data_IF_655072195710
#
_entry.id   IF_655072195710
#
_cell.length_a   1.000
_cell.length_b   1.000
_cell.length_c   1.000
_cell.angle_alpha   90.00
_cell.angle_beta   90.00
_cell.angle_gamma   90.00
#
_symmetry.space_group_name_H-M   'P 1'
#
loop_
_entity.id
_entity.type
_entity.pdbx_description
1 polymer ?
#
# COMPACT_ATOMS: atom_id res chain seq x y z
N UNK A 1 -1.09 42.63 -56.89
CA UNK A 1 -0.75 42.31 -55.69
C UNK A 1 0.50 40.63 -55.50
N UNK A 2 1.42 41.27 -55.17
CA UNK A 2 2.58 40.14 -54.36
C UNK A 2 1.86 38.94 -53.34
N UNK A 3 2.61 37.75 -53.40
CA UNK A 3 1.90 36.77 -52.07
C UNK A 3 2.96 36.91 -51.06
N UNK A 4 2.35 37.00 -49.93
CA UNK A 4 3.17 37.38 -48.67
C UNK A 4 3.87 36.02 -48.35
N UNK A 5 4.87 36.59 -48.04
CA UNK A 5 6.00 35.51 -47.96
C UNK A 5 6.07 35.32 -46.07
N UNK A 6 5.40 34.15 -45.67
CA UNK A 6 5.24 33.94 -43.94
C UNK A 6 6.61 33.09 -43.62
N UNK A 7 7.52 33.99 -42.69
CA UNK A 7 8.81 32.89 -42.18
C UNK A 7 7.97 32.36 -41.30
N UNK A 8 7.99 30.77 -40.81
CA UNK A 8 8.25 29.78 -40.23
C UNK A 8 9.08 30.21 -39.18
N UNK A 9 9.20 30.47 -37.78
CA UNK A 9 10.65 29.68 -36.96
C UNK A 9 10.47 28.32 -36.72
N UNK A 10 11.46 28.07 -36.85
CA UNK A 10 12.00 26.67 -36.91
C UNK A 10 12.43 26.45 -35.15
N UNK A 11 11.34 25.56 -34.80
CA UNK A 11 11.42 24.88 -33.60
C UNK A 11 12.56 23.95 -33.24
N UNK A 12 13.40 24.19 -32.89
CA UNK A 12 14.47 23.02 -32.76
C UNK A 12 13.80 22.07 -31.56
N UNK A 13 13.50 20.94 -32.51
CA UNK A 13 13.10 19.70 -31.62
C UNK A 13 14.24 19.22 -31.01
N UNK A 14 13.95 19.27 -29.85
CA UNK A 14 14.13 18.84 -28.63
C UNK A 14 13.34 17.10 -28.42
N UNK A 15 14.22 16.31 -28.28
CA UNK A 15 14.17 15.10 -28.10
C UNK A 15 13.38 14.70 -26.68
N UNK A 16 12.10 14.05 -26.53
CA UNK A 16 11.36 13.78 -25.01
C UNK A 16 12.30 12.80 -24.38
N UNK A 17 13.16 13.68 -23.33
CA UNK A 17 14.10 12.75 -22.37
C UNK A 17 13.82 11.85 -21.52
N UNK A 18 13.91 10.89 -21.80
CA UNK A 18 14.03 9.34 -21.16
C UNK A 18 13.58 10.17 -19.65
N UNK A 19 12.11 10.68 -19.28
CA UNK A 19 12.17 10.61 -17.82
C UNK A 19 11.62 9.29 -17.49
N UNK A 20 12.95 8.08 -17.17
CA UNK A 20 12.59 6.98 -16.53
C UNK A 20 13.72 6.73 -15.63
N UNK A 21 13.49 7.12 -14.34
CA UNK A 21 13.60 6.18 -12.98
C UNK A 21 13.34 7.40 -12.01
N UNK A 22 12.35 6.72 -11.33
CA UNK A 22 11.91 7.06 -10.19
C UNK A 22 13.37 6.74 -9.49
N UNK A 23 14.18 7.33 -8.57
CA UNK A 23 15.51 6.92 -7.55
C UNK A 23 14.27 7.26 -6.30
N UNK A 24 13.60 6.34 -5.70
CA UNK A 24 13.23 6.75 -4.04
C UNK A 24 14.64 6.55 -3.32
N UNK A 25 15.28 7.44 -3.15
CA UNK A 25 16.15 8.24 -2.65
C UNK A 25 15.61 7.53 -1.28
N UNK A 26 16.35 6.48 -0.86
CA UNK A 26 16.06 5.70 0.80
C UNK A 26 17.08 6.42 1.79
N UNK A 27 16.39 7.69 1.80
CA UNK A 27 16.95 8.68 2.91
C UNK A 27 16.81 8.02 4.31
N UNK A 28 18.17 6.99 4.22
CA UNK A 28 18.33 6.81 5.91
C UNK A 28 18.89 7.91 6.92
N UNK A 29 18.10 7.95 8.06
CA UNK A 29 18.67 8.84 9.18
C UNK A 29 19.57 8.09 9.82
N UNK A 30 20.78 8.21 10.13
CA UNK A 30 21.52 8.37 10.67
C UNK A 30 21.81 8.91 11.46
N UNK A 31 21.33 8.33 13.22
CA UNK A 31 21.69 9.57 14.42
C UNK A 31 20.43 8.99 15.44
N UNK A 32 21.60 8.11 16.80
CA UNK A 32 21.41 8.11 17.69
C UNK A 32 19.95 7.41 18.10
N UNK A 33 20.81 6.47 19.34
CA UNK A 33 19.48 6.00 20.03
C UNK A 33 18.73 6.60 20.87
N UNK A 34 17.76 7.73 20.82
CA UNK A 34 17.33 7.67 21.65
C UNK A 34 16.47 6.71 22.42
N UNK A 35 16.30 6.22 23.88
CA UNK A 35 15.47 5.99 24.53
C UNK A 35 14.66 6.57 24.67
N UNK A 36 13.24 6.24 23.75
CA UNK A 36 11.84 7.23 24.47
C UNK A 36 10.62 6.42 24.43
N UNK A 37 10.26 6.47 25.69
CA UNK A 37 8.62 5.76 26.13
C UNK A 37 8.20 4.76 24.83
N UNK A 38 7.40 3.76 25.37
CA UNK A 38 6.40 2.76 25.24
C UNK A 38 5.50 3.70 24.70
N UNK A 39 5.19 4.42 23.93
CA UNK A 39 4.05 5.21 23.45
C UNK A 39 2.82 4.01 22.76
N UNK A 40 1.96 4.21 23.27
CA UNK A 40 1.08 3.24 23.04
C UNK A 40 -0.09 3.88 22.14
N UNK A 41 0.55 4.86 21.14
CA UNK A 41 -0.38 5.12 20.05
C UNK A 41 0.97 5.33 18.84
N UNK A 42 1.64 4.40 18.55
CA UNK A 42 2.51 4.51 17.58
C UNK A 42 2.01 3.42 16.70
N UNK A 43 1.19 4.11 15.29
CA UNK A 43 1.23 2.45 13.91
C UNK A 43 3.16 2.50 14.10
N UNK A 44 2.76 0.98 14.60
CA UNK A 44 3.56 -0.15 14.37
C UNK A 44 2.84 -0.88 12.56
N UNK A 45 4.73 -0.90 12.06
CA UNK A 45 4.56 -1.55 10.80
C UNK A 45 4.92 -2.88 10.95
N UNK A 46 4.33 -3.86 10.77
CA UNK A 46 4.99 -5.31 10.43
C UNK A 46 4.74 -6.14 9.12
N UNK A 47 5.78 -6.56 8.51
CA UNK A 47 5.79 -7.56 7.68
C UNK A 47 5.15 -8.83 7.58
N UNK A 48 4.45 -9.39 7.48
CA UNK A 48 3.64 -10.98 7.77
C UNK A 48 4.35 -11.82 6.36
N UNK A 49 4.47 -13.11 6.52
CA UNK A 49 4.39 -14.06 5.54
C UNK A 49 3.67 -14.68 5.75
N UNK A 50 2.73 -14.52 4.28
CA UNK A 50 1.68 -15.18 4.03
C UNK A 50 2.02 -15.90 2.88
N UNK A 51 1.08 -17.18 2.71
CA UNK A 51 0.70 -18.16 1.56
C UNK A 51 -0.20 -17.01 0.44
N UNK A 52 0.57 -17.15 -1.18
CA UNK A 52 -0.19 -16.02 -1.84
C UNK A 52 -1.33 -16.58 -2.25
N UNK A 53 -1.99 -17.76 -2.38
CA UNK A 53 -3.62 -18.14 -2.44
C UNK A 53 -4.65 -17.17 -1.07
N UNK A 54 -4.09 -16.82 0.07
CA UNK A 54 -4.46 -15.83 0.76
C UNK A 54 -4.33 -14.29 0.90
N UNK A 55 -3.52 -14.14 0.10
CA UNK A 55 -3.68 -12.33 -0.03
C UNK A 55 -4.16 -12.44 -1.11
N UNK A 56 -4.69 -13.44 -1.95
CA UNK A 56 -5.30 -13.17 -3.30
C UNK A 56 -7.19 -13.45 -3.09
N UNK A 57 -6.89 -14.02 -1.68
CA UNK A 57 -8.14 -14.29 -1.02
C UNK A 57 -8.58 -12.71 -0.55
N UNK A 58 -7.69 -12.25 0.18
CA UNK A 58 -8.14 -10.98 0.99
C UNK A 58 -8.49 -9.92 0.11
N UNK A 59 -7.26 -9.69 -1.33
CA UNK A 59 -7.98 -8.73 -1.96
C UNK A 59 -9.24 -8.57 -2.43
N UNK A 60 -9.38 -9.95 -2.98
CA UNK A 60 -10.75 -10.18 -3.18
C UNK A 60 -11.83 -9.86 -2.62
N UNK A 61 -11.69 -10.49 -0.83
CA UNK A 61 -12.39 -9.62 -0.05
C UNK A 61 -13.04 -8.53 0.05
N UNK A 62 -11.32 -7.77 0.39
CA UNK A 62 -11.76 -6.50 -0.21
C UNK A 62 -12.39 -5.27 -0.57
N UNK A 63 -12.12 -5.69 -2.18
CA UNK A 63 -13.00 -5.34 -3.04
C UNK A 63 -14.57 -5.93 -2.84
N UNK A 64 -14.71 -7.24 -2.71
CA UNK A 64 -16.42 -7.33 -2.47
C UNK A 64 -16.72 -6.53 -1.58
N UNK A 65 -16.60 -6.21 0.37
CA UNK A 65 -16.87 -5.76 1.00
C UNK A 65 -16.77 -3.96 0.27
N UNK A 66 -16.06 -3.35 -0.45
CA UNK A 66 -16.09 -2.44 -1.03
C UNK A 66 -17.41 -2.29 -2.01
N UNK A 67 -17.52 -3.15 -2.51
CA UNK A 67 -18.55 -3.24 -3.66
C UNK A 67 -20.37 -3.41 -2.78
N UNK A 68 -20.25 -4.43 -1.61
CA UNK A 68 -21.44 -4.89 -0.94
C UNK A 68 -21.74 -3.33 0.27
N UNK A 69 -20.93 -2.74 0.47
CA UNK A 69 -21.06 -1.23 1.50
C UNK A 69 -20.99 0.08 0.60
N UNK A 70 -20.86 -0.44 -0.71
CA UNK A 70 -21.38 0.92 -2.00
C UNK A 70 -20.67 2.12 -1.40
N UNK A 71 -19.73 1.87 -0.58
CA UNK A 71 -18.60 2.80 -0.23
C UNK A 71 -17.71 3.40 -1.48
N UNK A 72 -17.92 4.87 -1.54
CA UNK A 72 -16.89 5.42 -2.72
C UNK A 72 -15.47 5.44 -1.91
N UNK A 73 -14.92 4.96 -1.15
CA UNK A 73 -13.68 4.62 -0.65
C UNK A 73 -13.31 3.35 -0.80
N UNK A 74 -12.73 2.78 -1.04
CA UNK A 74 -12.16 1.08 -1.85
C UNK A 74 -11.61 1.20 -0.48
N UNK A 75 -11.98 0.14 0.36
CA UNK A 75 -11.36 -0.64 0.77
C UNK A 75 -9.93 -1.08 0.76
N UNK A 76 -8.58 -1.13 1.62
CA UNK A 76 -7.36 -1.45 1.37
C UNK A 76 -7.14 -3.09 1.97
N UNK A 77 -6.34 -3.94 1.09
CA UNK A 77 -6.65 -5.17 1.94
C UNK A 77 -5.79 -4.96 3.31
N UNK A 78 -4.99 -3.76 3.48
CA UNK A 78 -4.24 -3.41 5.15
C UNK A 78 -5.13 -3.09 5.85
N UNK A 79 -6.09 -2.82 5.47
CA UNK A 79 -7.21 -2.18 6.44
C UNK A 79 -8.32 -3.09 6.67
N UNK A 80 -8.48 -4.04 5.90
CA UNK A 80 -9.56 -5.54 6.00
C UNK A 80 -8.40 -6.27 6.91
N UNK A 81 -6.91 -6.77 6.60
CA UNK A 81 -6.59 -7.32 7.69
C UNK A 81 -6.74 -6.79 8.95
N UNK A 82 -6.18 -5.25 9.21
CA UNK A 82 -6.61 -4.68 10.37
C UNK A 82 -7.58 -5.01 11.38
N UNK A 83 -8.42 -4.95 10.24
CA UNK A 83 -10.20 -4.99 11.48
C UNK A 83 -10.05 -6.87 11.64
N UNK A 84 -9.67 -7.33 10.73
CA UNK A 84 -9.59 -8.77 11.28
C UNK A 84 -8.80 -9.43 12.47
N UNK A 85 -7.71 -8.59 12.15
CA UNK A 85 -6.96 -8.97 13.84
C UNK A 85 -7.28 -8.16 15.04
N UNK A 86 -8.14 -6.92 14.50
CA UNK A 86 -8.61 -5.96 16.11
C UNK A 86 -9.61 -7.02 16.36
N UNK A 87 -10.62 -7.45 15.65
CA UNK A 87 -11.99 -8.54 15.89
C UNK A 87 -11.90 -9.87 15.92
N UNK A 88 -11.55 -10.48 15.62
CA UNK A 88 -11.41 -11.98 15.57
C UNK A 88 -9.71 -12.72 16.03
N UNK A 89 -9.16 -11.90 16.29
CA UNK A 89 -7.56 -12.51 16.83
C UNK A 89 -8.03 -13.01 18.16
N UNK A 90 -8.45 -13.22 19.47
CA UNK A 90 -8.90 -13.75 20.36
C UNK A 90 -10.13 -14.92 19.94
N UNK A 91 -10.93 -14.33 19.41
CA UNK A 91 -11.74 -16.00 18.37
C UNK A 91 -10.90 -17.14 17.70
N UNK A 92 -9.59 -16.78 17.15
CA UNK A 92 -8.92 -17.20 16.50
C UNK A 92 -7.70 -17.98 17.32
N UNK A 93 -7.22 -17.63 18.52
CA UNK A 93 -6.06 -17.94 19.43
C UNK A 93 -7.17 -18.86 20.14
N UNK A 94 -8.41 -18.93 20.30
CA UNK A 94 -9.13 -20.08 21.10
C UNK A 94 -9.72 -20.77 20.38
N UNK A 95 -9.75 -21.19 19.27
CA UNK A 95 -9.91 -21.97 18.46
C UNK A 95 -8.73 -22.72 18.54
N UNK A 96 -7.40 -22.18 18.20
CA UNK A 96 -5.95 -22.64 17.83
C UNK A 96 -5.36 -23.44 18.95
N UNK A 97 -5.98 -22.79 20.45
CA UNK A 97 -5.98 -24.05 21.93
C UNK A 97 -6.91 -25.14 21.88
N UNK A 98 -8.36 -24.93 21.78
CA UNK A 98 -8.92 -26.12 21.21
C UNK A 98 -8.42 -26.55 19.96
N UNK A 99 -7.77 -26.48 19.17
CA UNK A 99 -7.61 -27.80 17.70
C UNK A 99 -6.04 -28.62 18.81
N UNK A 100 -5.29 -27.32 19.26
CA UNK A 100 -3.99 -28.35 19.96
C UNK A 100 -4.29 -28.73 20.99
N UNK A 101 -5.43 -29.00 22.03
CA UNK A 101 -5.86 -29.97 22.95
C UNK A 101 -6.38 -31.30 22.69
N UNK A 102 -6.73 -31.20 21.13
CA UNK A 102 -7.70 -32.10 20.41
C UNK A 102 -6.41 -33.22 19.75
N UNK A 103 -5.04 -32.37 19.65
CA UNK A 103 -3.98 -33.85 19.60
C UNK A 103 -3.09 -34.33 20.63
#
# INVERSE_FOLDING_TARGET
MPPRHYYLPRFPISPPGLARRCFFAFSQPLGVPMASSEDETTTKTVSVYIRPARVEALNKAAIRVSYETQSSRQISPSELARYLIDNYLEQAVQELIAEAARK
#
